data_IF_813560821514
#
_entry.id   IF_813560821514
#
_cell.length_a   1.000
_cell.length_b   1.000
_cell.length_c   1.000
_cell.angle_alpha   90.00
_cell.angle_beta   90.00
_cell.angle_gamma   90.00
#
_symmetry.space_group_name_H-M   'P 1'
#
loop_
_entity.id
_entity.type
_entity.pdbx_description
1 polymer ?
#
# COMPACT_ATOMS: atom_id res chain seq x y z
N UNK A 1 -29.42 4.65 -24.40
CA UNK A 1 -28.38 3.36 -24.02
C UNK A 1 -26.98 4.02 -22.75
N UNK A 2 -26.56 5.13 -23.04
CA UNK A 2 -25.71 5.63 -21.39
C UNK A 2 -26.28 5.92 -20.53
N UNK A 3 -28.02 6.85 -20.71
CA UNK A 3 -28.30 7.16 -19.86
C UNK A 3 -29.04 5.41 -18.53
N UNK A 4 -29.49 5.04 -19.17
CA UNK A 4 -29.91 3.09 -18.41
C UNK A 4 -28.36 2.75 -17.66
N UNK A 5 -27.75 3.01 -18.51
CA UNK A 5 -26.34 2.55 -17.83
C UNK A 5 -25.97 3.22 -16.38
N UNK A 6 -25.67 4.65 -16.63
CA UNK A 6 -25.50 5.18 -15.44
C UNK A 6 -26.69 5.19 -14.51
N UNK A 7 -27.81 4.87 -15.13
CA UNK A 7 -29.41 4.71 -14.08
C UNK A 7 -28.78 3.66 -13.05
N UNK A 8 -28.44 2.61 -13.89
CA UNK A 8 -28.38 1.28 -13.13
C UNK A 8 -27.19 1.29 -12.45
N UNK A 9 -26.04 2.07 -12.42
CA UNK A 9 -25.18 2.14 -11.61
C UNK A 9 -25.23 3.47 -10.10
N UNK A 10 -26.45 3.93 -10.33
CA UNK A 10 -26.72 4.91 -8.88
C UNK A 10 -26.11 6.49 -9.52
N UNK A 11 -25.84 6.38 -10.96
CA UNK A 11 -25.46 7.89 -11.23
C UNK A 11 -26.48 8.72 -11.89
N UNK A 12 -26.93 10.03 -11.70
CA UNK A 12 -27.66 10.92 -12.51
C UNK A 12 -27.63 11.93 -12.98
N UNK A 13 -26.15 12.26 -13.27
CA UNK A 13 -25.65 13.39 -13.91
C UNK A 13 -25.25 13.01 -15.37
N UNK A 14 -26.27 13.42 -16.93
CA UNK A 14 -25.44 13.34 -17.83
C UNK A 14 -25.23 14.17 -18.68
N UNK A 15 -24.53 14.53 -19.46
CA UNK A 15 -24.17 16.28 -19.39
C UNK A 15 -23.40 15.76 -21.37
N UNK A 16 -24.23 16.27 -22.63
CA UNK A 16 -23.57 16.30 -23.84
C UNK A 16 -22.97 16.74 -24.39
N UNK A 17 -21.98 17.12 -25.38
CA UNK A 17 -21.41 18.15 -25.98
C UNK A 17 -21.54 17.83 -27.53
N UNK A 18 -21.83 18.73 -28.15
CA UNK A 18 -22.28 18.86 -29.46
C UNK A 18 -23.03 17.67 -30.40
N UNK A 19 -23.81 17.41 -30.07
CA UNK A 19 -24.42 16.55 -30.70
C UNK A 19 -24.95 16.78 -31.87
N UNK A 20 -24.57 15.46 -32.90
CA UNK A 20 -24.90 15.43 -34.35
C UNK A 20 -26.51 15.82 -34.30
N UNK A 21 -27.38 14.53 -33.58
CA UNK A 21 -28.57 14.62 -33.59
C UNK A 21 -29.20 13.94 -31.96
N UNK A 22 -30.05 14.70 -31.83
CA UNK A 22 -30.63 14.49 -30.22
C UNK A 22 -32.68 13.85 -30.89
N UNK A 23 -32.71 12.66 -30.63
CA UNK A 23 -33.97 12.10 -30.72
C UNK A 23 -34.52 12.02 -29.87
N UNK A 24 -34.65 13.13 -29.05
CA UNK A 24 -35.78 13.07 -27.46
C UNK A 24 -36.73 11.71 -27.28
N UNK A 25 -37.85 11.90 -28.34
CA UNK A 25 -38.92 11.13 -28.48
C UNK A 25 -38.49 9.51 -28.38
N UNK A 26 -37.37 9.01 -28.83
CA UNK A 26 -37.12 7.80 -29.58
C UNK A 26 -36.22 7.29 -28.51
N UNK A 27 -34.95 8.07 -27.60
CA UNK A 27 -34.71 8.04 -26.64
C UNK A 27 -35.55 8.03 -25.45
N UNK A 28 -36.30 8.50 -25.33
CA UNK A 28 -37.56 8.12 -24.26
C UNK A 28 -38.31 7.11 -24.05
N UNK A 29 -38.72 6.84 -25.44
CA UNK A 29 -39.36 5.18 -25.70
C UNK A 29 -38.40 3.78 -25.41
N UNK A 30 -37.40 4.26 -25.80
CA UNK A 30 -36.38 3.61 -25.04
C UNK A 30 -35.36 3.14 -23.73
N UNK A 31 -35.91 3.99 -23.25
CA UNK A 31 -34.81 4.02 -21.53
C UNK A 31 -36.15 3.71 -20.80
N UNK A 32 -35.99 3.30 -19.38
CA UNK A 32 -36.48 2.54 -18.73
C UNK A 32 -37.41 3.76 -17.83
N UNK A 33 -38.30 3.66 -17.23
CA UNK A 33 -38.88 4.78 -16.30
C UNK A 33 -38.07 5.51 -15.50
N UNK A 34 -36.92 4.80 -15.00
CA UNK A 34 -36.33 5.61 -14.27
C UNK A 34 -35.07 6.46 -14.58
N UNK A 35 -34.55 5.79 -16.23
CA UNK A 35 -33.45 6.47 -17.04
C UNK A 35 -34.16 7.18 -17.83
N UNK A 36 -35.19 7.53 -17.95
CA UNK A 36 -36.08 9.14 -18.83
C UNK A 36 -35.65 10.22 -17.48
N UNK A 37 -35.99 9.89 -16.56
CA UNK A 37 -35.38 11.16 -15.28
C UNK A 37 -34.18 11.51 -15.33
N UNK A 38 -33.05 10.85 -15.95
CA UNK A 38 -31.94 11.26 -16.52
C UNK A 38 -32.03 12.21 -17.52
N UNK A 39 -33.00 11.54 -18.89
CA UNK A 39 -33.27 12.39 -20.14
C UNK A 39 -33.72 13.41 -19.44
N UNK A 40 -34.35 13.68 -19.19
CA UNK A 40 -34.93 15.13 -18.77
C UNK A 40 -34.20 16.27 -18.00
N UNK A 41 -33.13 15.81 -17.15
CA UNK A 41 -32.28 16.58 -16.78
C UNK A 41 -31.03 16.75 -17.60
N UNK A 42 -30.56 16.00 -18.49
CA UNK A 42 -29.57 15.86 -19.29
C UNK A 42 -29.28 17.25 -20.22
N UNK A 43 -28.02 17.72 -19.75
CA UNK A 43 -27.65 18.85 -19.79
C UNK A 43 -27.10 19.42 -21.28
N UNK A 44 -27.02 19.82 -22.40
CA UNK A 44 -26.62 19.87 -23.81
C UNK A 44 -25.58 21.12 -23.49
N UNK A 45 -24.12 21.03 -23.85
CA UNK A 45 -23.60 22.20 -24.40
C UNK A 45 -23.43 22.26 -25.54
N UNK A 46 -22.84 23.54 -26.27
CA UNK A 46 -21.73 23.62 -27.67
C UNK A 46 -20.40 23.25 -27.78
N UNK A 47 -20.09 23.36 -26.75
CA UNK A 47 -18.37 23.05 -26.62
C UNK A 47 -18.12 22.77 -24.99
N UNK A 48 -16.90 21.88 -25.54
CA UNK A 48 -16.32 21.14 -24.16
C UNK A 48 -15.62 21.86 -23.25
N UNK A 49 -15.22 23.19 -23.37
CA UNK A 49 -14.88 24.03 -22.41
C UNK A 49 -15.76 24.73 -21.29
N UNK A 50 -16.99 24.83 -22.08
CA UNK A 50 -18.32 25.16 -21.35
C UNK A 50 -18.95 24.29 -20.42
N UNK A 51 -18.73 23.03 -21.30
CA UNK A 51 -19.46 21.64 -20.48
C UNK A 51 -18.39 21.30 -19.29
N UNK A 52 -17.38 21.37 -19.23
CA UNK A 52 -16.16 20.60 -18.49
C UNK A 52 -15.68 22.14 -17.16
N UNK A 53 -16.24 23.56 -17.48
CA UNK A 53 -15.65 24.36 -16.34
C UNK A 53 -15.85 24.06 -15.38
N UNK A 54 -17.34 23.89 -14.50
CA UNK A 54 -17.88 23.18 -13.25
C UNK A 54 -16.85 21.96 -12.64
N UNK A 55 -16.27 21.69 -13.16
CA UNK A 55 -15.65 20.54 -12.74
C UNK A 55 -14.41 20.46 -12.03
N UNK A 56 -14.10 20.10 -10.96
CA UNK A 56 -12.61 19.80 -10.71
C UNK A 56 -11.53 19.44 -10.88
N UNK A 57 -12.12 17.78 -11.58
CA UNK A 57 -11.40 16.70 -12.11
C UNK A 57 -12.21 16.31 -13.06
N UNK A 58 -11.44 15.96 -14.36
CA UNK A 58 -11.62 15.26 -15.06
C UNK A 58 -10.93 14.23 -15.77
N UNK A 59 -11.60 12.68 -16.43
CA UNK A 59 -11.21 11.45 -16.60
C UNK A 59 -11.52 11.54 -17.86
N UNK A 60 -10.31 11.26 -18.75
CA UNK A 60 -10.58 10.90 -20.09
C UNK A 60 -10.97 9.60 -20.43
N UNK A 61 -11.41 8.79 -21.04
CA UNK A 61 -11.45 7.30 -21.88
C UNK A 61 -10.83 7.44 -23.21
N UNK A 62 -9.64 6.68 -23.38
CA UNK A 62 -9.10 6.66 -24.48
C UNK A 62 -8.53 4.97 -24.73
N UNK A 63 -8.79 4.16 -26.03
CA UNK A 63 -8.37 2.68 -26.18
C UNK A 63 -6.64 3.15 -26.44
N UNK A 64 -6.45 4.45 -27.14
CA UNK A 64 -4.58 4.86 -27.65
C UNK A 64 -3.69 5.36 -26.41
N UNK A 65 -2.84 4.17 -26.84
CA UNK A 65 -1.57 4.51 -25.26
C UNK A 65 -0.74 5.27 -25.88
N UNK A 66 -0.57 5.44 -26.77
CA UNK A 66 0.87 6.54 -27.61
C UNK A 66 0.78 7.80 -27.36
N UNK A 67 1.38 8.30 -27.41
CA UNK A 67 2.36 9.78 -27.48
C UNK A 67 2.17 10.71 -25.99
N UNK A 68 1.09 10.61 -25.04
CA UNK A 68 1.09 11.38 -23.96
C UNK A 68 1.51 11.03 -22.62
N UNK A 69 2.01 11.26 -21.96
CA UNK A 69 3.04 10.97 -20.95
C UNK A 69 2.01 11.51 -19.41
N UNK A 70 0.94 10.83 -19.69
CA UNK A 70 -0.17 10.84 -18.48
C UNK A 70 0.15 9.59 -17.59
N UNK A 71 -0.28 9.36 -17.08
CA UNK A 71 -0.62 8.55 -16.11
C UNK A 71 -1.78 7.69 -16.39
N UNK A 72 -1.75 6.72 -17.25
CA UNK A 72 -3.02 5.75 -17.48
C UNK A 72 -3.52 4.94 -16.99
N UNK A 73 -4.33 4.88 -16.49
CA UNK A 73 -5.16 3.89 -15.67
C UNK A 73 -6.04 2.84 -15.75
N UNK A 74 -6.57 1.45 -15.03
CA UNK A 74 -7.63 1.03 -15.37
C UNK A 74 -8.73 1.62 -14.55
N UNK A 75 -10.26 1.11 -15.31
CA UNK A 75 -11.26 1.79 -14.50
C UNK A 75 -11.30 1.30 -13.05
N UNK A 76 -10.29 -0.21 -12.57
CA UNK A 76 -10.41 -0.48 -11.32
C UNK A 76 -9.23 0.33 -10.35
N UNK A 77 -8.64 1.00 -11.47
CA UNK A 77 -7.34 1.71 -10.45
C UNK A 77 -7.77 3.07 -9.99
N UNK A 78 -8.74 3.32 -11.10
CA UNK A 78 -9.20 4.70 -10.42
C UNK A 78 -9.94 5.15 -9.77
N UNK A 79 -10.85 4.01 -9.57
CA UNK A 79 -12.71 3.71 -9.24
C UNK A 79 -12.32 4.44 -7.55
N UNK A 80 -11.83 3.90 -6.95
CA UNK A 80 -11.72 4.29 -5.62
C UNK A 80 -11.15 5.68 -5.16
N UNK A 81 -9.99 6.04 -6.12
CA UNK A 81 -9.90 7.36 -5.99
C UNK A 81 -11.30 8.63 -6.19
N UNK A 82 -11.91 8.28 -7.79
CA UNK A 82 -12.55 9.17 -8.13
C UNK A 82 -13.95 8.56 -6.79
N UNK A 83 -14.11 7.70 -6.64
CA UNK A 83 -15.17 8.09 -5.28
C UNK A 83 -14.70 8.92 -3.58
N UNK A 84 -13.48 8.74 -3.62
CA UNK A 84 -12.95 9.43 -2.73
C UNK A 84 -12.93 11.27 -3.02
N UNK A 85 -12.22 11.31 -3.97
CA UNK A 85 -12.52 12.95 -4.86
C UNK A 85 -13.85 13.36 -4.66
N UNK A 86 -14.89 12.73 -5.21
CA UNK A 86 -15.77 13.14 -5.35
C UNK A 86 -16.85 13.55 -3.82
N UNK A 87 -16.14 12.99 -2.92
CA UNK A 87 -17.11 13.76 -1.45
C UNK A 87 -16.87 14.95 -1.42
N UNK A 88 -15.96 15.54 -2.18
CA UNK A 88 -16.03 17.18 -1.94
C UNK A 88 -16.00 17.49 -3.21
N UNK A 89 -15.47 16.93 -4.30
CA UNK A 89 -15.06 18.17 -5.41
C UNK A 89 -15.75 17.26 -6.51
N UNK A 90 -16.30 17.95 -7.48
CA UNK A 90 -17.08 17.96 -8.87
C UNK A 90 -15.89 17.03 -9.70
N UNK A 91 -16.20 16.00 -10.14
CA UNK A 91 -15.60 15.24 -11.13
C UNK A 91 -16.56 14.93 -12.53
N UNK A 92 -15.64 14.57 -13.82
CA UNK A 92 -16.27 14.36 -15.12
C UNK A 92 -15.32 13.19 -15.10
N UNK A 93 -16.58 12.22 -16.00
CA UNK A 93 -16.05 11.14 -17.01
C UNK A 93 -16.23 11.42 -17.91
N UNK A 94 -15.27 12.06 -18.83
CA UNK A 94 -15.26 12.28 -20.10
C UNK A 94 -14.84 10.86 -21.23
N UNK A 95 -15.95 11.03 -21.92
CA UNK A 95 -16.40 9.86 -23.38
C UNK A 95 -16.29 10.71 -24.59
N UNK A 96 -15.47 9.92 -25.18
CA UNK A 96 -15.13 10.67 -26.56
C UNK A 96 -16.57 9.88 -27.76
N UNK A 97 -16.79 9.91 -28.82
CA UNK A 97 -17.17 9.34 -29.83
C UNK A 97 -16.93 8.15 -30.70
N UNK A 98 -18.09 7.09 -30.49
CA UNK A 98 -17.72 6.13 -31.10
C UNK A 98 -16.60 5.46 -32.05
N UNK A 99 -16.66 6.54 -32.63
CA UNK A 99 -16.14 6.35 -33.70
C UNK A 99 -14.28 6.57 -33.90
N UNK A 100 -13.95 7.84 -32.77
CA UNK A 100 -12.61 8.08 -32.79
C UNK A 100 -12.10 8.41 -31.82
N UNK A 101 -12.83 8.61 -30.86
CA UNK A 101 -12.71 8.67 -29.58
C UNK A 101 -12.14 10.18 -29.25
N UNK A 102 -11.56 10.43 -28.45
CA UNK A 102 -11.41 11.69 -28.21
C UNK A 102 -9.81 11.77 -28.90
N UNK A 103 -10.09 13.54 -28.90
CA UNK A 103 -8.96 14.02 -29.87
C UNK A 103 -7.70 14.43 -29.31
N UNK A 104 -6.73 14.57 -29.68
CA UNK A 104 -5.20 15.40 -29.14
C UNK A 104 -5.46 16.49 -28.84
N UNK A 105 -6.73 17.43 -29.39
CA UNK A 105 -7.14 18.72 -28.73
C UNK A 105 -8.23 18.60 -27.29
N UNK A 106 -8.86 17.03 -26.92
CA UNK A 106 -9.67 17.33 -26.03
C UNK A 106 -9.28 16.63 -24.96
N UNK A 107 -7.98 15.57 -25.20
CA UNK A 107 -7.40 14.92 -23.75
C UNK A 107 -6.25 15.81 -22.93
N UNK A 108 -5.93 17.27 -23.68
CA UNK A 108 -5.40 17.93 -22.49
C UNK A 108 -6.39 18.91 -21.30
N UNK A 109 -7.80 18.61 -21.64
CA UNK A 109 -8.47 18.35 -20.46
C UNK A 109 -8.49 18.16 -18.93
N UNK A 110 -8.51 16.44 -19.68
CA UNK A 110 -8.43 15.64 -18.57
C UNK A 110 -7.21 15.41 -17.48
N UNK A 111 -7.79 15.58 -16.27
CA UNK A 111 -6.03 15.31 -15.63
C UNK A 111 -5.30 13.89 -15.41
N UNK A 112 -6.28 12.42 -15.47
CA UNK A 112 -6.22 11.33 -15.60
C UNK A 112 -6.95 10.54 -17.26
N UNK A 113 -6.17 9.98 -17.44
CA UNK A 113 -6.40 9.46 -18.83
C UNK A 113 -6.77 7.36 -18.54
N UNK A 114 -8.23 6.62 -18.50
CA UNK A 114 -8.32 5.23 -18.51
C UNK A 114 -8.50 4.71 -19.43
N UNK A 115 -7.90 3.38 -19.63
CA UNK A 115 -8.01 2.81 -20.56
C UNK A 115 -8.58 1.54 -20.17
N UNK A 116 -10.08 1.04 -20.52
CA UNK A 116 -10.47 -0.80 -20.23
C UNK A 116 -9.45 -1.40 -21.27
N UNK A 117 -9.58 -2.46 -20.07
CA UNK A 117 -8.61 -2.79 -20.64
C UNK A 117 -9.49 -4.12 -21.90
N UNK A 118 -9.14 -4.68 -22.94
CA UNK A 118 -9.89 -5.26 -23.81
C UNK A 118 -9.16 -6.61 -24.44
N UNK A 119 -9.84 -7.19 -25.02
CA UNK A 119 -9.19 -8.30 -26.14
C UNK A 119 -8.70 -7.67 -27.31
N UNK A 120 -8.57 -9.03 -28.31
CA UNK A 120 -8.04 -8.15 -29.90
C UNK A 120 -8.70 -7.38 -30.10
N UNK A 121 -10.20 -7.22 -30.05
CA UNK A 121 -10.94 -6.41 -30.24
C UNK A 121 -10.81 -5.06 -28.94
N UNK A 122 -10.74 -3.96 -29.48
CA UNK A 122 -10.34 -2.64 -28.92
C UNK A 122 -11.51 -1.41 -28.59
N UNK A 123 -12.49 -1.91 -29.64
CA UNK A 123 -13.46 -0.70 -29.62
C UNK A 123 -15.01 -0.89 -29.16
N UNK A 124 -14.60 -0.69 -27.88
CA UNK A 124 -16.09 -0.94 -27.43
C UNK A 124 -17.14 0.77 -27.36
N UNK A 125 -18.20 -0.27 -27.78
CA UNK A 125 -19.50 0.89 -27.94
C UNK A 125 -19.61 1.80 -26.76
N UNK A 126 -20.06 2.70 -26.96
CA UNK A 126 -19.72 4.45 -25.72
C UNK A 126 -20.88 3.70 -24.61
N UNK A 127 -22.12 3.20 -24.67
CA UNK A 127 -22.97 2.78 -23.62
C UNK A 127 -22.05 1.75 -22.98
N UNK A 128 -21.55 0.57 -23.63
CA UNK A 128 -20.75 -0.41 -23.04
C UNK A 128 -19.34 0.14 -21.98
N UNK A 129 -18.75 1.11 -22.59
CA UNK A 129 -17.32 2.08 -22.00
C UNK A 129 -18.28 2.71 -20.33
N UNK A 130 -18.50 3.17 -20.67
CA UNK A 130 -19.68 3.87 -19.92
C UNK A 130 -20.43 2.95 -18.48
N UNK A 131 -21.24 2.12 -19.27
CA UNK A 131 -21.47 1.00 -18.24
C UNK A 131 -20.30 0.64 -17.21
N UNK A 132 -19.25 -0.05 -18.34
CA UNK A 132 -18.03 -0.54 -17.06
C UNK A 132 -17.47 0.85 -16.17
N UNK A 133 -17.10 1.86 -16.92
CA UNK A 133 -17.23 2.68 -15.52
C UNK A 133 -17.69 2.69 -14.60
N UNK A 134 -19.27 2.98 -14.60
CA UNK A 134 -19.98 3.52 -14.17
C UNK A 134 -20.27 1.85 -12.62
N UNK A 135 -19.82 1.10 -13.50
CA UNK A 135 -19.63 -0.34 -12.69
C UNK A 135 -18.52 -0.22 -11.21
N UNK A 136 -17.61 -0.05 -12.00
CA UNK A 136 -16.42 -0.21 -11.18
C UNK A 136 -16.71 1.14 -10.08
N UNK A 137 -17.17 2.00 -10.15
CA UNK A 137 -17.35 3.39 -9.59
C UNK A 137 -18.53 2.64 -8.16
N UNK A 138 -19.54 2.07 -8.81
CA UNK A 138 -20.50 1.48 -7.79
C UNK A 138 -19.80 0.43 -6.79
N UNK A 139 -18.75 -0.32 -7.56
CA UNK A 139 -17.83 -1.52 -6.62
C UNK A 139 -17.08 -0.73 -6.07
N UNK A 140 -16.60 -0.19 -6.54
CA UNK A 140 -15.74 0.69 -5.04
C UNK A 140 -16.39 1.45 -3.89
N UNK A 141 -17.49 2.20 -4.24
CA UNK A 141 -18.71 2.59 -3.22
C UNK A 141 -18.86 1.51 -2.66
N UNK A 142 -19.51 0.55 -3.24
CA UNK A 142 -20.01 -0.55 -1.95
C UNK A 142 -18.92 -1.66 -1.83
N UNK A 143 -17.76 -1.82 -1.14
CA UNK A 143 -16.73 -2.50 -1.07
C UNK A 143 -17.36 -3.53 -0.47
N UNK A 144 -17.18 -4.77 -1.15
CA UNK A 144 -17.90 -6.06 -0.72
C UNK A 144 -17.02 -6.26 0.99
N UNK A 145 -17.32 -6.46 1.87
CA UNK A 145 -16.87 -6.65 3.26
C UNK A 145 -15.68 -7.46 2.72
N UNK A 146 -14.49 -6.53 2.71
CA UNK A 146 -13.12 -7.38 3.23
C UNK A 146 -12.93 -8.25 4.65
N UNK A 147 -12.91 -9.39 3.96
CA UNK A 147 -12.08 -10.49 4.79
C UNK A 147 -11.13 -9.76 5.65
N UNK A 148 -11.46 -9.16 6.54
CA UNK A 148 -10.56 -8.84 7.65
C UNK A 148 -9.95 -10.02 8.21
N UNK A 149 -8.34 -10.34 7.80
CA UNK A 149 -7.44 -11.22 8.07
C UNK A 149 -7.82 -11.40 9.79
N UNK A 150 -8.20 -12.53 10.55
CA UNK A 150 -8.25 -12.64 11.85
C UNK A 150 -6.52 -12.80 12.71
N UNK A 151 -6.12 -11.77 12.60
CA UNK A 151 -4.36 -11.75 13.37
C UNK A 151 -4.47 -11.97 14.42
N UNK A 152 -3.71 -12.86 14.74
CA UNK A 152 -3.24 -13.70 16.10
C UNK A 152 -1.54 -12.88 16.08
N UNK A 153 -1.44 -12.22 17.56
CA UNK A 153 0.19 -11.75 17.92
C UNK A 153 0.62 -12.60 19.11
N UNK A 154 0.24 -13.78 19.25
CA UNK A 154 0.49 -14.87 20.06
C UNK A 154 1.36 -16.06 19.22
N UNK A 155 1.87 -16.77 20.03
CA UNK A 155 3.22 -17.64 19.42
C UNK A 155 2.06 -18.39 18.71
N UNK A 156 2.68 -19.45 17.96
CA UNK A 156 2.53 -20.58 17.28
C UNK A 156 1.63 -21.53 18.28
N UNK A 157 0.37 -21.96 18.04
CA UNK A 157 -0.46 -22.72 18.99
C UNK A 157 -1.07 -23.62 18.40
N UNK A 158 -1.19 -25.23 18.24
CA UNK A 158 -2.09 -26.22 17.38
C UNK A 158 -3.88 -25.63 17.20
N UNK A 159 -4.45 -25.55 19.01
CA UNK A 159 -5.75 -25.47 18.80
C UNK A 159 -5.91 -23.87 18.53
N UNK A 160 -5.29 -23.11 17.45
CA UNK A 160 -5.57 -22.30 16.74
C UNK A 160 -5.57 -22.34 15.16
N UNK A 161 -4.95 -23.54 15.06
CA UNK A 161 -5.05 -24.02 13.41
C UNK A 161 -6.55 -23.84 12.45
N UNK A 162 -6.32 -23.23 11.47
CA UNK A 162 -7.81 -23.30 10.81
C UNK A 162 -8.70 -21.59 11.10
N UNK A 163 -8.48 -21.37 12.35
CA UNK A 163 -8.69 -20.25 13.12
C UNK A 163 -7.98 -19.23 12.52
N UNK A 164 -6.73 -19.02 12.27
CA UNK A 164 -6.05 -17.84 12.08
C UNK A 164 -5.30 -18.28 11.09
N UNK A 165 -4.97 -17.66 9.86
CA UNK A 165 -4.81 -17.98 8.50
C UNK A 165 -3.71 -16.53 8.53
N UNK A 166 -3.02 -15.86 9.32
CA UNK A 166 -2.11 -15.03 9.43
C UNK A 166 -1.75 -15.13 10.59
N UNK A 167 -0.54 -15.50 11.04
CA UNK A 167 0.50 -15.58 12.46
C UNK A 167 1.75 -14.32 12.48
N UNK A 168 1.42 -13.18 13.19
CA UNK A 168 2.28 -12.15 13.89
C UNK A 168 2.85 -12.85 14.50
N UNK A 169 3.79 -13.69 14.63
CA UNK A 169 5.19 -13.62 16.06
C UNK A 169 6.13 -12.44 16.31
N UNK A 170 6.40 -12.45 17.26
CA UNK A 170 7.06 -10.99 17.76
C UNK A 170 8.53 -11.29 17.07
N UNK A 171 9.28 -10.50 16.35
CA UNK A 171 10.46 -10.80 15.93
C UNK A 171 11.45 -11.74 16.42
N UNK A 172 11.33 -11.72 17.80
CA UNK A 172 12.67 -12.14 19.07
C UNK A 172 11.86 -13.72 18.97
N UNK A 173 10.51 -13.84 18.38
CA UNK A 173 9.72 -15.49 18.74
C UNK A 173 9.80 -16.21 17.73
N UNK A 174 10.80 -16.02 16.49
CA UNK A 174 10.78 -16.67 15.19
C UNK A 174 11.74 -17.65 15.45
N UNK A 175 12.50 -17.41 16.05
CA UNK A 175 13.64 -18.46 16.04
C UNK A 175 14.29 -18.34 17.44
N UNK A 176 14.18 -19.69 18.19
CA UNK A 176 15.14 -19.61 19.47
C UNK A 176 16.54 -19.24 19.66
N UNK A 177 17.43 -17.86 20.17
CA UNK A 177 18.83 -17.82 20.52
C UNK A 177 19.32 -18.63 21.49
N UNK A 178 18.44 -18.71 22.83
CA UNK A 178 18.96 -19.30 23.81
C UNK A 178 18.31 -20.25 24.16
N UNK A 179 18.11 -21.95 23.69
CA UNK A 179 17.63 -22.71 23.78
C UNK A 179 17.82 -23.64 25.64
N UNK A 180 18.10 -22.98 25.84
CA UNK A 180 18.88 -23.86 27.16
C UNK A 180 18.67 -22.46 28.46
N UNK A 181 18.47 -21.78 27.55
CA UNK A 181 18.14 -20.54 28.59
C UNK A 181 16.44 -20.46 29.54
N UNK A 182 15.97 -21.10 30.53
CA UNK A 182 16.18 -20.57 31.89
C UNK A 182 14.83 -19.93 31.18
N UNK A 183 15.19 -18.43 31.33
CA UNK A 183 14.24 -16.96 31.44
C UNK A 183 12.83 -17.22 30.47
N UNK A 184 12.82 -17.99 29.67
CA UNK A 184 11.21 -18.18 28.62
C UNK A 184 10.18 -19.22 29.60
N UNK A 185 10.22 -19.88 30.23
CA UNK A 185 9.29 -20.46 31.16
C UNK A 185 8.07 -19.38 31.68
N UNK A 186 7.84 -18.46 31.67
CA UNK A 186 6.55 -17.51 31.90
C UNK A 186 5.75 -17.41 30.58
N UNK A 187 6.50 -18.50 29.20
CA UNK A 187 5.10 -18.20 28.08
C UNK A 187 5.56 -19.28 27.63
N UNK A 188 5.67 -20.99 27.55
CA UNK A 188 5.54 -22.41 27.02
C UNK A 188 6.99 -22.58 26.21
N UNK A 189 6.61 -23.62 25.63
CA UNK A 189 7.84 -24.19 24.40
C UNK A 189 7.60 -23.08 23.30
N UNK A 190 8.75 -22.58 22.60
CA UNK A 190 9.08 -21.52 21.61
C UNK A 190 8.36 -22.40 20.04
N UNK A 191 7.76 -21.88 19.42
CA UNK A 191 7.71 -22.56 18.61
C UNK A 191 8.97 -22.38 17.22
N UNK A 192 9.22 -23.73 17.20
CA UNK A 192 10.16 -23.71 15.96
C UNK A 192 10.30 -23.33 14.31
N UNK A 193 11.13 -22.81 13.96
CA UNK A 193 11.30 -22.57 12.57
C UNK A 193 10.43 -23.70 11.75
N UNK A 194 10.77 -24.86 11.60
CA UNK A 194 10.11 -26.23 11.32
C UNK A 194 8.36 -25.85 11.65
N UNK A 195 7.59 -25.80 12.26
CA UNK A 195 6.67 -25.32 12.61
C UNK A 195 5.91 -24.08 11.87
N UNK A 196 6.46 -23.13 12.12
CA UNK A 196 6.30 -22.40 11.16
C UNK A 196 6.01 -22.70 9.42
N UNK A 197 7.04 -23.49 9.27
CA UNK A 197 7.56 -23.73 7.45
C UNK A 197 5.83 -24.66 7.21
N UNK A 198 5.51 -25.51 8.21
CA UNK A 198 4.26 -26.09 7.95
C UNK A 198 3.30 -25.70 8.01
N UNK A 199 2.70 -24.03 8.62
CA UNK A 199 1.67 -23.18 8.49
C UNK A 199 2.32 -22.76 6.91
N UNK A 200 2.93 -22.30 6.56
CA UNK A 200 3.30 -21.82 5.53
C UNK A 200 2.51 -22.95 4.01
N UNK A 201 3.43 -23.79 4.43
CA UNK A 201 2.81 -25.10 3.28
C UNK A 201 1.04 -25.40 3.38
N UNK A 202 0.42 -25.22 4.36
CA UNK A 202 -0.59 -25.38 4.89
C UNK A 202 -1.64 -24.08 3.99
N UNK A 203 -0.86 -23.13 3.54
CA UNK A 203 -1.65 -21.77 2.86
C UNK A 203 -1.54 -20.57 4.07
N UNK A 204 -1.56 -20.60 5.18
CA UNK A 204 -1.31 -19.36 6.15
C UNK A 204 0.17 -18.63 5.66
N UNK A 205 -0.23 -17.30 6.27
CA UNK A 205 0.86 -16.19 5.65
C UNK A 205 1.67 -16.14 7.10
N UNK A 206 2.96 -15.71 7.15
CA UNK A 206 3.77 -14.98 8.48
C UNK A 206 3.50 -13.74 8.61
N UNK A 207 3.37 -12.80 9.44
CA UNK A 207 4.11 -10.98 9.49
C UNK A 207 4.73 -10.93 10.43
N UNK A 208 5.69 -10.13 10.47
CA UNK A 208 6.40 -9.53 11.57
C UNK A 208 5.87 -8.78 12.76
N UNK A 209 5.85 -8.83 14.15
CA UNK A 209 5.61 -8.29 14.99
C UNK A 209 6.61 -7.33 15.58
N UNK A 210 6.80 -6.18 15.51
CA UNK A 210 7.18 -5.51 16.36
C UNK A 210 6.98 -4.75 17.32
N UNK A 211 7.53 -4.67 18.65
CA UNK A 211 7.25 -3.49 20.00
C UNK A 211 8.04 -3.67 20.80
N UNK A 212 8.27 -3.34 22.08
CA UNK A 212 9.01 -3.03 22.86
C UNK A 212 8.86 -4.47 23.35
N UNK A 213 8.71 -5.30 22.92
CA UNK A 213 8.93 -7.25 23.62
C UNK A 213 9.81 -7.34 22.70
N UNK A 214 10.13 -7.04 21.82
CA UNK A 214 11.06 -7.20 20.56
C UNK A 214 12.72 -6.75 21.11
N UNK A 215 12.85 -6.18 22.09
CA UNK A 215 13.56 -5.61 22.43
C UNK A 215 13.89 -5.11 24.32
N UNK A 216 13.05 -5.42 24.61
CA UNK A 216 13.00 -5.75 26.23
C UNK A 216 11.78 -4.61 27.31
N UNK A 217 10.40 -4.64 26.95
CA UNK A 217 9.94 -3.56 27.84
C UNK A 217 10.26 -3.43 29.54
N UNK A 218 10.67 -1.96 29.80
CA UNK A 218 10.68 -1.97 30.95
C UNK A 218 12.01 -1.80 31.60
N UNK A 219 12.94 -1.41 30.61
CA UNK A 219 14.64 -1.64 31.18
C UNK A 219 15.33 -3.48 31.25
N UNK A 220 14.61 -4.18 30.45
CA UNK A 220 14.66 -5.22 30.48
C UNK A 220 15.90 -5.45 28.97
N UNK A 221 15.82 -4.21 28.50
CA UNK A 221 16.38 -3.93 27.04
C UNK A 221 18.06 -4.85 27.09
N UNK A 222 19.08 -4.53 28.50
CA UNK A 222 19.99 -4.64 28.40
C UNK A 222 20.80 -6.45 28.22
N UNK A 223 19.57 -6.95 28.31
CA UNK A 223 19.69 -8.49 28.44
C UNK A 223 20.12 -8.98 27.01
N UNK A 224 21.29 -10.21 26.98
CA UNK A 224 21.76 -10.72 25.78
C UNK A 224 20.78 -11.00 24.71
N UNK A 225 19.40 -11.30 25.79
CA UNK A 225 18.33 -12.24 24.91
C UNK A 225 17.42 -11.10 23.34
N UNK A 226 17.85 -9.84 23.64
CA UNK A 226 17.80 -8.92 22.60
C UNK A 226 18.53 -8.23 22.04
N UNK A 227 19.96 -8.56 21.84
CA UNK A 227 21.00 -8.39 21.10
C UNK A 227 21.16 -9.10 19.79
N UNK A 228 21.03 -7.83 18.60
CA UNK A 228 20.90 -8.50 16.95
C UNK A 228 19.93 -8.59 16.77
N UNK A 229 18.30 -8.71 17.60
CA UNK A 229 17.83 -8.73 16.52
C UNK A 229 17.01 -7.47 15.67
N UNK A 230 16.40 -7.61 14.58
CA UNK A 230 15.84 -6.63 14.24
C UNK A 230 14.77 -5.62 14.56
N UNK A 231 15.23 -4.33 14.86
CA UNK A 231 14.31 -3.18 15.69
C UNK A 231 14.14 -2.43 14.76
N UNK A 232 13.79 -1.27 15.01
CA UNK A 232 13.29 0.39 14.63
C UNK A 232 13.51 0.98 15.76
N UNK A 233 14.30 0.50 16.85
CA UNK A 233 14.64 1.63 18.30
C UNK A 233 15.90 2.86 17.32
N UNK A 234 16.04 4.16 18.26
CA UNK A 234 16.89 5.15 17.29
C UNK A 234 18.51 4.87 17.15
N UNK A 235 18.26 4.46 18.98
CA UNK A 235 20.19 3.77 19.36
C UNK A 235 20.73 2.61 18.65
N UNK A 236 20.16 1.96 17.44
CA UNK A 236 20.84 0.76 17.28
C UNK A 236 21.00 0.96 16.13
N UNK A 237 21.76 0.63 15.00
CA UNK A 237 22.78 0.19 13.75
C UNK A 237 21.25 0.61 12.76
N UNK A 238 21.56 1.13 12.06
CA UNK A 238 20.85 1.91 10.94
C UNK A 238 20.26 0.16 10.14
N UNK A 239 21.34 -0.81 10.27
CA UNK A 239 21.25 -1.51 9.08
C UNK A 239 20.15 -2.91 9.99
N UNK A 240 20.15 -2.84 11.41
CA UNK A 240 18.98 -3.60 12.11
C UNK A 240 17.50 -3.09 11.73
N UNK A 241 17.13 -1.41 11.54
CA UNK A 241 16.29 -1.23 10.65
C UNK A 241 15.75 -1.54 9.34
N UNK A 242 16.84 -1.82 8.01
CA UNK A 242 16.93 -2.15 6.83
C UNK A 242 16.57 -3.37 6.87
N UNK A 243 17.01 -4.52 7.54
CA UNK A 243 17.00 -5.62 7.58
C UNK A 243 16.01 -7.02 7.66
N UNK A 244 14.89 -6.05 7.92
CA UNK A 244 13.49 -6.81 7.38
C UNK A 244 12.87 -7.07 6.55
N UNK A 245 13.63 -6.44 5.46
CA UNK A 245 13.00 -6.30 3.58
C UNK A 245 13.94 -7.99 3.29
N UNK A 246 15.52 -8.18 3.85
CA UNK A 246 16.22 -9.63 3.16
C UNK A 246 15.38 -10.74 4.49
N UNK A 247 15.39 -10.20 5.31
CA UNK A 247 14.74 -11.70 6.45
C UNK A 247 13.25 -11.95 5.72
N UNK A 248 12.53 -10.59 5.45
CA UNK A 248 11.18 -11.32 4.91
C UNK A 248 11.21 -12.09 3.69
N UNK A 249 12.28 -11.88 2.75
CA UNK A 249 12.21 -12.65 1.39
C UNK A 249 13.09 -14.55 2.52
N UNK A 250 13.72 -14.13 3.28
CA UNK A 250 15.13 -15.31 3.76
C UNK A 250 13.93 -16.03 4.54
N UNK A 251 12.53 -15.36 5.34
CA UNK A 251 11.68 -16.51 6.13
C UNK A 251 10.38 -16.77 5.20
N UNK A 252 10.20 -16.06 4.27
CA UNK A 252 8.51 -16.03 3.79
C UNK A 252 7.35 -15.50 4.79
N UNK A 253 8.33 -13.82 4.96
CA UNK A 253 7.14 -13.45 5.45
C UNK A 253 5.83 -12.48 4.96
N UNK A 254 5.23 -11.99 4.82
CA UNK A 254 4.22 -11.44 4.00
C UNK A 254 3.94 -9.97 4.48
N UNK A 255 4.46 -9.57 5.16
CA UNK A 255 4.54 -8.29 5.93
C UNK A 255 5.01 -7.81 7.20
N UNK A 256 4.80 -6.65 7.73
CA UNK A 256 5.53 -6.12 9.03
C UNK A 256 4.18 -5.33 9.81
N UNK A 257 4.14 -5.63 10.93
CA UNK A 257 3.24 -4.79 12.09
C UNK A 257 4.08 -4.13 12.79
N UNK A 258 3.97 -2.73 13.24
CA UNK A 258 4.91 -2.26 13.80
C UNK A 258 3.65 -1.82 15.25
N UNK A 259 3.41 -1.11 16.34
CA UNK A 259 2.92 -1.47 17.20
C UNK A 259 2.34 0.15 17.08
N UNK A 260 3.32 0.96 16.92
CA UNK A 260 2.67 2.11 17.05
C UNK A 260 3.53 3.11 15.56
N UNK A 261 3.35 4.06 15.35
CA UNK A 261 4.07 5.04 13.98
C UNK A 261 4.10 6.39 14.17
N UNK A 262 3.33 6.77 15.60
CA UNK A 262 3.20 8.33 15.94
C UNK A 262 3.08 8.74 17.87
N UNK A 263 3.57 7.93 18.43
CA UNK A 263 3.55 7.79 19.75
C UNK A 263 4.18 9.15 20.40
N UNK A 264 5.07 9.44 19.66
CA UNK A 264 5.83 10.96 20.12
C UNK A 264 4.69 12.12 20.14
N UNK A 265 3.66 12.06 19.47
CA UNK A 265 2.55 12.92 19.26
C UNK A 265 1.74 12.64 20.80
N UNK A 266 1.69 11.82 21.66
CA UNK A 266 1.24 11.58 22.67
C UNK A 266 1.78 11.87 23.82
N UNK A 267 2.04 13.34 23.27
CA UNK A 267 3.06 14.37 24.93
C UNK A 267 1.79 14.69 26.00
N UNK A 268 2.44 14.09 26.96
CA UNK A 268 1.41 14.56 28.20
C UNK A 268 2.46 15.73 28.89
N UNK A 269 1.81 16.65 29.42
CA UNK A 269 2.56 17.52 29.55
C UNK A 269 2.79 17.70 31.70
N UNK A 270 1.76 17.29 31.92
CA UNK A 270 1.31 16.66 33.32
C UNK A 270 2.36 16.23 34.21
N UNK A 271 2.86 16.83 35.18
CA UNK A 271 4.07 16.22 36.07
C UNK A 271 3.61 14.99 36.87
N UNK A 272 3.70 13.58 36.76
CA UNK A 272 3.12 13.26 37.46
C UNK A 272 3.76 12.15 37.06
N UNK A 273 4.25 11.27 36.04
CA UNK A 273 4.77 10.10 35.54
C UNK A 273 5.62 9.94 34.17
N UNK A 274 5.29 10.80 33.41
CA UNK A 274 5.98 10.28 32.24
C UNK A 274 5.92 11.31 31.31
N UNK A 275 7.14 12.28 31.58
CA UNK A 275 7.74 13.77 30.80
C UNK A 275 8.45 13.31 29.62
N UNK A 276 7.51 13.18 28.56
CA UNK A 276 8.09 12.50 27.37
C UNK A 276 7.86 14.11 26.22
N UNK A 277 8.88 14.49 26.47
CA UNK A 277 9.30 15.77 25.20
C UNK A 277 10.25 15.26 24.19
N UNK A 278 9.76 14.37 23.36
CA UNK A 278 10.50 13.79 21.87
C UNK A 278 11.38 14.47 21.84
N UNK A 279 11.80 15.98 21.99
CA UNK A 279 12.86 16.60 21.86
C UNK A 279 13.82 16.75 23.08
N UNK A 280 13.33 16.36 24.25
CA UNK A 280 13.99 16.01 25.17
C UNK A 280 14.86 14.53 25.65
N UNK A 281 13.95 13.62 25.51
CA UNK A 281 13.31 12.22 25.50
C UNK A 281 12.84 11.79 25.20
N UNK A 282 13.25 10.52 24.09
CA UNK A 282 12.61 9.60 23.25
C UNK A 282 12.71 8.08 24.26
N UNK A 283 13.30 8.10 25.08
CA UNK A 283 13.09 6.92 26.06
C UNK A 283 12.13 6.36 26.19
N UNK A 284 11.30 5.06 26.04
CA UNK A 284 9.94 4.63 26.74
C UNK A 284 10.02 2.85 26.20
N UNK A 285 9.33 2.43 27.14
CA UNK A 285 9.10 1.09 27.28
C UNK A 285 10.74 0.13 27.34
N UNK A 286 11.52 0.83 28.02
CA UNK A 286 13.19 0.18 27.42
C UNK A 286 14.45 0.14 26.44
N UNK A 287 13.61 1.10 25.17
CA UNK A 287 14.38 1.57 24.35
C UNK A 287 14.19 3.32 23.56
N UNK A 288 14.97 3.70 23.24
CA UNK A 288 14.29 4.96 22.00
C UNK A 288 13.45 4.88 21.31
N UNK A 289 12.76 5.78 21.53
CA UNK A 289 11.64 6.28 19.95
C UNK A 289 10.69 5.32 19.28
N UNK A 290 10.20 3.85 20.92
CA UNK A 290 9.20 2.90 20.46
C UNK A 290 8.39 3.53 20.20
N UNK A 291 7.43 3.31 18.97
CA UNK A 291 5.76 3.74 18.83
C UNK A 291 6.17 4.73 17.45
N UNK A 292 7.46 5.20 17.40
CA UNK A 292 7.56 6.71 16.96
C UNK A 292 8.12 6.90 15.60
N UNK A 293 7.59 6.91 14.11
CA UNK A 293 8.05 7.33 13.24
C UNK A 293 8.44 7.89 12.77
N UNK A 294 7.12 9.19 13.08
CA UNK A 294 7.44 10.60 13.01
C UNK A 294 7.13 11.03 14.57
N UNK A 295 7.50 12.12 14.30
CA UNK A 295 7.90 13.37 15.19
C UNK A 295 7.58 14.94 15.07
N UNK A 296 7.00 15.14 16.20
CA UNK A 296 6.31 16.38 16.18
C UNK A 296 7.16 17.86 15.52
N UNK A 297 7.34 18.20 14.42
CA UNK A 297 8.16 19.65 14.19
C UNK A 297 7.37 20.69 14.78
N UNK A 298 7.58 21.45 15.52
CA UNK A 298 7.60 22.54 16.09
C UNK A 298 7.78 23.65 15.52
N UNK A 299 7.26 24.98 15.02
CA UNK A 299 7.87 26.07 14.62
C UNK A 299 8.99 26.41 15.99
N UNK A 300 9.22 26.08 17.03
CA UNK A 300 9.63 26.94 18.23
C UNK A 300 10.92 26.06 18.00
N UNK A 301 10.82 24.72 17.67
CA UNK A 301 12.03 23.67 17.81
C UNK A 301 12.72 23.34 16.57
N UNK A 302 11.98 23.64 15.46
CA UNK A 302 12.81 23.29 13.79
C UNK A 302 12.50 24.87 13.04
N UNK A 303 12.09 25.79 14.02
CA UNK A 303 12.01 26.90 12.56
C UNK A 303 10.68 26.45 11.72
N UNK A 304 10.63 27.70 10.66
CA UNK A 304 9.77 27.52 10.04
C UNK A 304 8.03 28.82 10.55
N UNK A 305 6.63 28.66 9.78
CA UNK A 305 5.55 29.32 10.73
C UNK A 305 4.58 27.94 10.99
N UNK A 306 4.51 26.73 10.70
CA UNK A 306 3.58 25.76 10.61
C UNK A 306 4.20 24.76 11.33
N UNK A 307 2.73 23.91 11.91
CA UNK A 307 3.81 22.77 12.93
C UNK A 307 3.88 21.68 10.80
N UNK A 308 4.59 20.41 11.34
CA UNK A 308 4.98 19.69 10.63
C UNK A 308 5.58 18.29 10.86
N UNK A 309 4.45 17.20 10.55
CA UNK A 309 5.50 15.77 11.03
C UNK A 309 7.04 15.75 10.50
N UNK A 310 7.47 15.28 11.28
CA UNK A 310 9.15 14.78 10.77
C UNK A 310 9.60 13.87 10.69
N UNK A 311 10.13 13.09 9.71
CA UNK A 311 10.05 11.55 9.35
C UNK A 311 11.49 11.34 9.68
N UNK A 312 11.46 10.02 10.51
CA UNK A 312 12.76 9.44 11.05
C UNK A 312 13.39 8.82 9.65
N UNK A 313 14.84 9.25 10.25
CA UNK A 313 15.81 7.96 9.13
C UNK A 313 15.86 6.46 8.71
N UNK A 314 14.80 6.29 10.09
CA UNK A 314 14.21 4.76 10.29
C UNK A 314 13.00 4.42 8.92
N UNK A 315 12.25 5.77 8.64
CA UNK A 315 11.29 5.82 7.49
C UNK A 315 12.50 5.37 6.34
N UNK A 316 13.27 6.02 6.17
CA UNK A 316 14.29 5.89 4.91
C UNK A 316 15.16 4.40 5.08
N UNK A 317 15.42 3.56 5.83
CA UNK A 317 15.45 2.19 6.33
C UNK A 317 14.51 1.67 6.16
N UNK A 318 13.73 1.75 6.01
CA UNK A 318 12.57 0.64 5.91
C UNK A 318 11.62 1.21 4.02
N UNK A 319 11.89 2.06 3.50
CA UNK A 319 11.72 1.91 2.01
C UNK A 319 12.91 1.35 1.42
N UNK A 320 14.18 2.15 2.09
CA UNK A 320 15.22 1.12 1.31
C UNK A 320 15.41 -0.86 1.31
N UNK A 321 14.66 -1.05 2.98
CA UNK A 321 14.23 -1.88 3.22
C UNK A 321 13.59 -2.89 1.94
N UNK A 322 12.39 -2.12 1.75
CA UNK A 322 11.80 -2.55 0.51
C UNK A 322 12.23 -2.58 -0.99
N UNK A 323 13.29 -1.84 -1.15
CA UNK A 323 13.68 -1.53 -2.44
C UNK A 323 14.88 -3.15 -2.72
N UNK A 324 15.27 -3.64 -1.31
CA UNK A 324 15.86 -4.88 -1.29
C UNK A 324 14.76 -5.95 -1.68
N UNK A 325 13.64 -5.77 -1.30
CA UNK A 325 12.33 -7.19 -1.47
C UNK A 325 12.16 -7.04 -3.37
N UNK A 326 12.71 -5.70 -3.62
CA UNK A 326 11.73 -5.18 -5.23
C UNK A 326 13.11 -5.96 -6.36
N UNK A 327 14.03 -6.14 -5.54
CA UNK A 327 15.46 -6.77 -6.55
C UNK A 327 15.27 -8.14 -5.91
N UNK A 328 15.23 -9.03 -4.58
CA UNK A 328 14.73 -10.08 -4.71
C UNK A 328 13.47 -10.53 -5.45
N UNK A 329 12.14 -10.17 -5.72
CA UNK A 329 11.18 -10.40 -6.44
C UNK A 329 11.44 -10.42 -7.77
N UNK A 330 12.67 -9.55 -8.29
CA UNK A 330 12.84 -9.46 -10.09
C UNK A 330 13.38 -10.19 -9.76
N UNK A 331 14.68 -10.68 -9.17
CA UNK A 331 15.20 -11.87 -9.82
C UNK A 331 14.79 -13.42 -9.50
N UNK A 332 13.78 -13.27 -8.98
CA UNK A 332 12.71 -14.58 -8.80
C UNK A 332 11.80 -14.13 -10.47
N UNK A 333 11.50 -13.51 -10.71
CA UNK A 333 10.43 -13.62 -12.23
C UNK A 333 11.47 -14.24 -13.09
N UNK A 334 12.71 -13.65 -13.31
CA UNK A 334 13.90 -13.90 -13.87
C UNK A 334 14.48 -15.38 -13.65
N UNK A 335 14.03 -15.95 -12.94
CA UNK A 335 14.39 -17.42 -12.61
C UNK A 335 15.55 -17.28 -11.68
N UNK A 336 16.38 -16.65 -11.29
CA UNK A 336 17.40 -16.47 -10.33
C UNK A 336 17.83 -16.96 -9.04
N UNK A 337 16.68 -17.27 -8.86
CA UNK A 337 16.29 -17.67 -7.35
C UNK A 337 17.40 -18.56 -6.45
N UNK A 338 18.76 -19.18 -7.24
CA UNK A 338 19.60 -19.74 -7.09
C UNK A 338 20.54 -18.83 -6.54
N UNK A 339 20.64 -17.41 -7.53
CA UNK A 339 21.82 -16.68 -7.19
C UNK A 339 21.15 -15.83 -6.12
N UNK A 340 20.41 -15.76 -6.12
CA UNK A 340 19.71 -14.77 -5.31
C UNK A 340 19.76 -15.73 -3.82
N UNK A 341 19.50 -16.25 -3.31
CA UNK A 341 19.51 -17.57 -1.94
C UNK A 341 21.17 -17.62 -1.49
N UNK A 342 22.31 -17.62 -2.75
CA UNK A 342 23.62 -17.71 -2.43
C UNK A 342 24.29 -16.05 -2.03
N UNK A 343 23.84 -15.42 -2.77
CA UNK A 343 24.41 -13.79 -2.22
C UNK A 343 23.79 -13.34 -1.36
N UNK A 344 22.53 -13.50 -0.79
CA UNK A 344 21.84 -13.73 0.46
C UNK A 344 22.05 -13.91 1.69
N UNK A 345 22.58 -15.04 1.53
CA UNK A 345 23.18 -16.13 2.71
C UNK A 345 24.59 -14.95 3.20
N UNK A 346 25.11 -14.14 2.34
CA UNK A 346 26.70 -13.99 2.43
C UNK A 346 26.27 -12.53 3.55
N UNK A 347 25.01 -11.97 3.87
CA UNK A 347 24.61 -10.85 4.64
C UNK A 347 23.39 -11.61 5.64
N UNK A 348 22.80 -12.48 5.45
CA UNK A 348 21.68 -12.67 6.38
C UNK A 348 21.69 -14.36 6.22
N UNK A 349 22.07 -14.66 7.56
CA UNK A 349 22.00 -16.46 8.22
C UNK A 349 20.74 -16.75 9.14
N UNK A 350 19.72 -15.67 9.58
CA UNK A 350 18.89 -16.31 10.40
C UNK A 350 18.43 -14.44 10.95
N UNK A 351 17.27 -14.82 12.13
CA UNK A 351 16.75 -13.77 12.13
C UNK A 351 17.14 -12.80 12.71
N UNK A 352 18.26 -13.02 14.15
CA UNK A 352 19.34 -12.07 14.34
C UNK A 352 20.82 -12.60 14.32
N UNK A 353 21.09 -13.36 13.38
CA UNK A 353 22.19 -13.85 12.20
C UNK A 353 22.35 -12.80 10.96
N UNK A 354 22.82 -11.90 10.88
CA UNK A 354 23.00 -11.31 10.11
C UNK A 354 24.17 -9.99 10.24
N UNK A 355 24.52 -9.53 8.96
CA UNK A 355 26.04 -8.93 8.86
C UNK A 355 25.82 -6.88 9.27
N UNK A 356 26.88 -6.92 10.23
CA UNK A 356 26.58 -5.67 10.83
C UNK A 356 27.44 -4.29 9.76
N UNK A 357 27.97 -5.32 8.56
CA UNK A 357 29.06 -4.57 7.87
C UNK A 357 28.48 -3.84 6.44
N UNK A 358 28.24 -2.11 7.00
CA UNK A 358 27.58 -1.69 5.81
C UNK A 358 28.30 -2.06 4.23
N UNK A 359 29.40 -2.29 3.78
CA UNK A 359 30.03 -2.86 3.14
C UNK A 359 29.30 -4.33 2.41
N UNK A 360 29.11 -4.93 3.10
CA UNK A 360 28.46 -6.64 2.33
C UNK A 360 26.90 -6.06 1.76
N UNK A 361 26.64 -5.09 3.07
CA UNK A 361 25.40 -4.60 2.05
C UNK A 361 25.27 -3.58 0.76
N UNK A 362 25.89 -2.85 0.40
CA UNK A 362 26.30 -2.24 -0.57
C UNK A 362 26.45 -3.27 -1.88
N UNK A 363 27.90 -4.21 -1.70
CA UNK A 363 28.21 -5.15 -2.33
C UNK A 363 27.32 -6.20 -2.85
N UNK A 364 25.66 -6.36 -1.98
CA UNK A 364 25.03 -7.23 -2.06
C UNK A 364 24.15 -6.94 -3.06
N UNK A 365 23.53 -5.40 -2.97
CA UNK A 365 22.60 -4.47 -4.10
C UNK A 365 23.15 -4.50 -5.28
N UNK A 366 24.42 -4.15 -5.23
CA UNK A 366 25.49 -4.53 -6.51
C UNK A 366 25.49 -5.23 -7.41
N UNK A 367 25.11 -6.43 -6.47
CA UNK A 367 25.49 -7.88 -7.54
C UNK A 367 24.03 -8.25 -7.95
N UNK A 368 23.10 -7.66 -6.95
CA UNK A 368 21.60 -7.87 -7.36
C UNK A 368 21.43 -7.25 -8.43
N UNK A 369 21.70 -6.24 -8.56
CA UNK A 369 21.47 -4.97 -9.72
C UNK A 369 21.89 -5.11 -10.63
N UNK A 370 23.03 -5.67 -10.84
CA UNK A 370 24.17 -6.20 -12.27
C UNK A 370 23.02 -7.03 -12.19
N UNK A 371 23.03 -8.20 -11.83
CA UNK A 371 22.23 -9.33 -12.12
C UNK A 371 21.07 -9.43 -13.16
N UNK A 372 19.81 -8.64 -12.68
CA UNK A 372 19.05 -8.42 -12.76
C UNK A 372 19.08 -7.38 -14.33
N UNK A 373 20.40 -6.34 -14.29
CA UNK A 373 20.26 -5.86 -15.54
C UNK A 373 21.13 -6.48 -16.63
N UNK A 374 21.89 -7.56 -16.41
CA UNK A 374 22.09 -8.63 -17.41
C UNK A 374 20.97 -10.03 -17.56
N UNK A 375 20.12 -9.59 -17.09
CA UNK A 375 19.14 -10.88 -17.31
C UNK A 375 17.59 -9.99 -17.76
N UNK A 376 17.45 -9.05 -17.82
CA UNK A 376 16.26 -7.93 -17.78
C UNK A 376 16.36 -7.96 -19.49
N UNK A 377 15.17 -8.29 -20.53
CA UNK A 377 15.73 -8.48 -22.05
C UNK A 377 15.63 -6.74 -22.37
#
# INVERSE_FOLDING_TARGET
ACARAICNMGLSRLIVVQPVSLEQERMAMMATPAAVKILDHMEVHQDLETALGPFNYVVGTTARLGGIRREVLSPREIAPRLVDLSQNNDVALLFGPENFGLTNRELPYCHALVTIPTGECSSLNLAQAVMVMSYELMTARNPAPRQVPRLATTDLHPGFYGLITRWSPLVNRLQPKFPSLREWWRYGSLPRRADYQERLRAGDSLWWYQSCMSHGCGGTGDSPLHDNWPSYMVDISALANRVFGLLTVHHHISGILYWDVAYAHHYDPSPARFRVDPWDSLYHFGGNGDGSLFYPGRPERIGGTRHIAIESLRLKMIRDSLVDVEYALRLKQLGEEQFLRREMARVVQGAYRWSADPQRWLELRARLGRRIAERSP
#
